data_IF_315906543200
#
_entry.id   IF_315906543200
#
_cell.length_a   1.000
_cell.length_b   1.000
_cell.length_c   1.000
_cell.angle_alpha   90.00
_cell.angle_beta   90.00
_cell.angle_gamma   90.00
#
_symmetry.space_group_name_H-M   'P 1'
#
loop_
_entity.id
_entity.type
_entity.pdbx_description
1 polymer ?
#
# COMPACT_ATOMS: atom_id res chain seq x y z
N UNK A 1 -19.40 49.76 -24.19
CA UNK A 1 -18.52 49.73 -22.98
C UNK A 1 -18.15 48.42 -22.42
N UNK A 2 -17.06 48.62 -22.58
CA UNK A 2 -16.15 46.95 -21.47
C UNK A 2 -15.56 47.31 -20.36
N UNK A 3 -16.83 46.70 -19.45
CA UNK A 3 -16.24 46.83 -18.05
C UNK A 3 -14.85 45.64 -18.00
N UNK A 4 -13.32 46.33 -17.34
CA UNK A 4 -12.37 45.20 -16.88
C UNK A 4 -12.69 44.64 -16.19
N UNK A 5 -13.53 43.18 -16.27
CA UNK A 5 -12.78 41.98 -15.54
C UNK A 5 -11.37 42.19 -14.43
N UNK A 6 -11.06 42.69 -13.31
CA UNK A 6 -9.94 42.50 -12.56
C UNK A 6 -9.59 41.18 -12.56
N UNK A 7 -8.12 41.12 -12.57
CA UNK A 7 -7.64 39.86 -12.91
C UNK A 7 -6.97 39.20 -11.74
N UNK A 8 -7.77 39.41 -10.51
CA UNK A 8 -6.84 39.19 -9.34
C UNK A 8 -7.86 38.23 -8.32
N UNK A 9 -9.10 37.62 -9.10
CA UNK A 9 -9.97 36.97 -8.32
C UNK A 9 -10.14 35.25 -8.37
N UNK A 10 -9.39 35.18 -9.38
CA UNK A 10 -9.65 33.43 -10.15
C UNK A 10 -8.54 32.71 -9.81
N UNK A 11 -7.42 33.34 -9.52
CA UNK A 11 -6.40 32.37 -8.90
C UNK A 11 -6.21 32.45 -6.82
N UNK A 12 -6.79 33.28 -6.55
CA UNK A 12 -7.12 33.18 -5.23
C UNK A 12 -8.29 32.43 -4.66
N UNK A 13 -9.44 31.94 -5.48
CA UNK A 13 -10.45 30.58 -5.30
C UNK A 13 -10.08 29.51 -5.12
N UNK A 14 -9.10 29.15 -6.29
CA UNK A 14 -8.59 27.74 -6.30
C UNK A 14 -8.02 27.12 -5.24
N UNK A 15 -6.76 28.32 -4.97
CA UNK A 15 -5.58 28.19 -3.64
C UNK A 15 -6.16 28.53 -1.77
N UNK A 16 -7.64 28.26 -2.04
CA UNK A 16 -8.34 28.74 -0.59
C UNK A 16 -9.38 27.60 -0.97
N UNK A 17 -9.89 26.90 -2.12
CA UNK A 17 -11.17 26.34 -2.12
C UNK A 17 -10.78 24.89 -2.41
N UNK A 18 -9.13 24.66 -3.17
CA UNK A 18 -8.63 23.21 -3.25
C UNK A 18 -8.20 22.58 -2.52
N UNK A 19 -7.36 23.14 -1.26
CA UNK A 19 -7.49 22.38 -0.22
C UNK A 19 -8.37 21.95 0.88
N UNK A 20 -9.27 22.15 0.65
CA UNK A 20 -10.56 21.97 1.43
C UNK A 20 -11.69 20.70 0.67
N UNK A 21 -11.72 21.71 -0.66
CA UNK A 21 -12.48 20.35 -1.83
C UNK A 21 -11.95 19.08 -2.20
N UNK A 22 -9.99 18.95 -1.87
CA UNK A 22 -9.90 17.84 -2.59
C UNK A 22 -9.43 16.69 -2.12
N UNK A 23 -9.84 16.60 -0.09
CA UNK A 23 -9.95 15.68 -0.01
C UNK A 23 -11.16 15.02 0.12
N UNK A 24 -12.12 15.19 -0.67
CA UNK A 24 -13.51 14.81 -0.87
C UNK A 24 -13.22 14.00 -2.51
N UNK A 25 -12.46 14.33 -3.17
CA UNK A 25 -12.15 12.91 -3.92
C UNK A 25 -11.51 12.02 -4.19
N UNK A 26 -11.53 11.05 -5.20
CA UNK A 26 -10.69 10.19 -5.12
C UNK A 26 -10.02 10.49 -6.39
N UNK A 27 -8.81 9.47 -6.69
CA UNK A 27 -8.15 9.59 -7.68
C UNK A 27 -8.34 9.30 -9.05
N UNK A 28 -9.66 8.89 -9.24
CA UNK A 28 -10.30 8.94 -10.42
C UNK A 28 -11.08 10.11 -10.90
N UNK A 29 -11.75 10.73 -10.23
CA UNK A 29 -12.58 11.49 -9.99
C UNK A 29 -11.43 13.35 -10.45
N UNK A 30 -10.30 13.14 -9.56
CA UNK A 30 -9.66 14.49 -9.76
C UNK A 30 -8.61 14.06 -11.16
N UNK A 31 -8.83 12.99 -11.47
CA UNK A 31 -8.21 12.60 -13.32
C UNK A 31 -8.80 13.80 -14.42
N UNK A 32 -10.24 14.14 -13.91
CA UNK A 32 -10.75 14.79 -14.69
C UNK A 32 -10.72 16.26 -14.31
N UNK A 33 -10.82 16.19 -13.14
CA UNK A 33 -10.58 17.80 -12.53
C UNK A 33 -9.08 18.84 -13.31
N UNK A 34 -7.93 18.04 -13.97
CA UNK A 34 -7.24 18.38 -14.21
C UNK A 34 -6.95 18.75 -15.86
N UNK A 35 -8.14 18.39 -16.65
CA UNK A 35 -8.27 18.82 -17.39
C UNK A 35 -9.49 19.97 -17.80
N UNK A 36 -9.68 20.52 -16.60
CA UNK A 36 -10.25 21.83 -16.67
C UNK A 36 -9.87 23.21 -16.77
N UNK A 37 -8.56 23.38 -15.87
CA UNK A 37 -7.69 24.54 -16.32
C UNK A 37 -6.34 23.86 -15.51
N UNK A 38 -5.45 25.11 -15.73
CA UNK A 38 -4.17 24.95 -15.01
C UNK A 38 -3.93 25.05 -13.48
N UNK A 39 -4.86 25.76 -13.04
CA UNK A 39 -4.74 25.76 -11.38
C UNK A 39 -5.57 24.81 -10.75
N UNK A 40 -6.62 24.08 -11.17
CA UNK A 40 -6.78 22.65 -11.25
C UNK A 40 -5.83 21.93 -11.13
N UNK A 41 -4.78 21.50 -12.46
CA UNK A 41 -3.71 20.81 -12.80
C UNK A 41 -2.89 21.03 -11.33
N UNK A 42 -2.24 22.22 -11.10
CA UNK A 42 -1.45 22.29 -9.93
C UNK A 42 -2.15 21.74 -8.59
N UNK A 43 -3.14 22.14 -8.06
CA UNK A 43 -3.66 21.91 -7.12
C UNK A 43 -4.05 20.31 -6.94
N UNK A 44 -4.41 19.47 -7.80
CA UNK A 44 -4.25 17.99 -8.23
C UNK A 44 -3.24 17.16 -7.91
N UNK A 45 -1.90 17.94 -8.71
CA UNK A 45 -0.46 17.90 -8.28
C UNK A 45 0.53 17.76 -7.50
N UNK A 46 -0.32 19.01 -6.61
CA UNK A 46 0.35 19.50 -5.65
C UNK A 46 -0.41 18.39 -4.19
N UNK A 47 -1.37 18.01 -4.18
CA UNK A 47 -2.26 17.61 -3.47
C UNK A 47 -1.81 16.20 -2.78
N UNK A 48 -1.16 15.86 -1.27
CA UNK A 48 -0.75 14.38 -0.78
C UNK A 48 -2.05 13.34 -0.72
N UNK A 49 -2.27 12.90 -1.90
CA UNK A 49 -3.14 12.15 -2.29
C UNK A 49 -3.04 10.69 -1.60
N UNK A 50 -4.21 10.67 -0.25
CA UNK A 50 -4.37 9.43 0.98
C UNK A 50 -5.58 8.24 -0.04
N UNK A 51 -5.83 8.65 -1.24
CA UNK A 51 -7.25 7.87 -1.59
C UNK A 51 -6.57 5.95 -1.75
N UNK A 52 -7.32 5.17 -0.63
CA UNK A 52 -7.03 3.91 -0.21
C UNK A 52 -7.93 3.33 -1.28
N UNK A 53 -9.46 3.48 -2.08
CA UNK A 53 -10.61 3.06 -2.65
C UNK A 53 -10.26 2.98 -4.07
N UNK A 54 -9.72 4.00 -4.74
CA UNK A 54 -9.17 4.16 -5.97
C UNK A 54 -8.51 3.40 -6.24
N UNK A 55 -8.43 1.53 -6.91
CA UNK A 55 -7.52 0.60 -7.67
C UNK A 55 -7.12 1.35 -9.46
N UNK A 56 -5.71 1.66 -9.33
CA UNK A 56 -5.14 2.37 -10.48
C UNK A 56 -5.37 0.61 -11.77
N UNK A 57 -6.19 1.32 -13.04
CA UNK A 57 -6.37 0.61 -13.98
C UNK A 57 -5.25 0.57 -14.80
N UNK A 58 -4.94 1.31 -15.09
CA UNK A 58 -3.91 1.83 -16.12
C UNK A 58 -2.46 1.81 -16.08
N UNK A 59 -1.37 2.78 -16.15
CA UNK A 59 -0.44 3.09 -16.42
C UNK A 59 0.12 3.32 -15.26
N UNK A 60 1.15 2.65 -14.21
CA UNK A 60 1.12 3.25 -12.96
C UNK A 60 2.44 4.24 -12.81
N UNK A 61 2.68 4.20 -14.18
CA UNK A 61 3.42 5.35 -14.41
C UNK A 61 3.06 6.85 -14.44
N UNK A 62 1.81 6.63 -15.78
CA UNK A 62 1.22 7.88 -16.02
C UNK A 62 0.51 8.40 -14.79
N UNK A 63 -0.35 7.29 -13.79
CA UNK A 63 -0.79 7.55 -12.54
C UNK A 63 -0.01 8.27 -11.56
N UNK A 64 1.51 7.83 -11.60
CA UNK A 64 2.40 8.69 -10.85
C UNK A 64 2.38 10.15 -10.76
N UNK A 65 2.63 10.15 -12.58
CA UNK A 65 2.98 11.42 -12.99
C UNK A 65 1.61 12.80 -12.99
N UNK A 66 0.57 11.88 -12.65
CA UNK A 66 -0.95 12.65 -12.38
C UNK A 66 -0.60 13.23 -10.86
N UNK A 67 0.02 12.09 -10.06
CA UNK A 67 -0.13 11.99 -8.39
C UNK A 67 1.02 12.61 -8.16
N UNK A 68 2.18 13.17 -7.99
CA UNK A 68 3.18 12.94 -7.76
C UNK A 68 3.57 13.15 -6.02
N UNK A 69 2.57 13.41 -5.56
CA UNK A 69 2.70 13.72 -3.98
C UNK A 69 1.74 12.38 -3.58
N UNK A 70 1.24 11.87 -4.07
CA UNK A 70 0.17 10.33 -3.72
C UNK A 70 0.65 9.53 -2.59
N UNK A 71 0.10 10.07 -1.21
CA UNK A 71 0.62 9.30 -0.20
C UNK A 71 -0.03 7.10 -0.28
N UNK A 72 -0.88 7.33 -1.05
CA UNK A 72 -1.48 5.67 -1.07
C UNK A 72 -1.19 5.44 -2.37
N UNK A 73 -1.52 4.11 -2.59
CA UNK A 73 -1.69 3.46 -3.77
C UNK A 73 -2.27 2.21 -3.91
N UNK A 74 -3.44 1.77 -4.80
CA UNK A 74 -4.19 0.34 -4.49
C UNK A 74 -3.92 -0.31 -6.19
N UNK A 75 -3.42 -1.34 -6.30
CA UNK A 75 -3.01 -1.79 -7.48
C UNK A 75 -3.51 -3.44 -6.99
N UNK A 76 -3.81 -3.43 -6.05
CA UNK A 76 -4.79 -5.36 -5.98
C UNK A 76 -5.44 -5.41 -6.71
N UNK A 77 -5.79 -6.75 -6.89
CA UNK A 77 -5.92 -7.52 -7.75
C UNK A 77 -7.38 -8.17 -7.76
N UNK A 78 -7.96 -7.88 -6.19
CA UNK A 78 -9.76 -7.78 -6.04
C UNK A 78 -10.07 -7.24 -5.52
N UNK A 79 -11.70 -7.66 -5.70
CA UNK A 79 -12.48 -6.06 -5.49
C UNK A 79 -13.41 -7.22 -4.39
N UNK A 80 -13.74 -6.93 -2.89
CA UNK A 80 -14.25 -7.04 -1.85
C UNK A 80 -16.04 -6.94 -2.64
N UNK A 81 -16.06 -5.82 -3.21
CA UNK A 81 -17.14 -5.29 -3.86
C UNK A 81 -17.95 -6.40 -4.36
N UNK A 82 -17.29 -6.75 -5.94
CA UNK A 82 -17.42 -7.47 -6.85
C UNK A 82 -17.29 -9.02 -6.33
N UNK A 83 -16.97 -9.61 -5.23
CA UNK A 83 -16.28 -10.85 -4.80
C UNK A 83 -15.54 -11.79 -5.92
N UNK A 84 -14.75 -11.01 -7.06
CA UNK A 84 -14.34 -12.00 -7.86
C UNK A 84 -12.87 -10.83 -8.26
N UNK A 85 -11.59 -12.01 -8.96
CA UNK A 85 -10.52 -11.05 -9.06
C UNK A 85 -10.70 -10.81 -10.53
N UNK A 86 -10.58 -9.14 -10.28
CA UNK A 86 -10.36 -8.22 -11.41
C UNK A 86 -9.66 -8.83 -12.38
N UNK A 87 -10.01 -9.04 -13.56
CA UNK A 87 -9.01 -8.80 -15.07
C UNK A 87 -8.24 -7.40 -14.86
N UNK A 88 -7.14 -7.51 -14.53
CA UNK A 88 -5.87 -6.26 -14.94
C UNK A 88 -5.16 -6.45 -15.66
N UNK A 89 -4.07 -5.38 -16.00
CA UNK A 89 -2.73 -5.77 -16.44
C UNK A 89 -1.93 -6.18 -15.50
N UNK A 90 -0.66 -7.03 -15.52
CA UNK A 90 -0.30 -7.59 -14.19
C UNK A 90 0.81 -6.19 -14.18
N UNK A 91 0.92 -6.41 -12.61
CA UNK A 91 2.22 -5.43 -11.87
C UNK A 91 3.44 -6.50 -11.96
N UNK A 92 4.35 -5.63 -12.17
CA UNK A 92 5.33 -6.03 -12.54
C UNK A 92 7.00 -5.23 -11.52
N UNK A 93 7.76 -6.21 -11.23
CA UNK A 93 9.10 -5.22 -10.34
C UNK A 93 9.31 -3.69 -10.95
N UNK A 94 9.27 -3.56 -12.36
CA UNK A 94 9.81 -2.60 -13.16
C UNK A 94 8.99 -1.38 -12.79
N UNK A 95 7.76 -1.92 -12.22
CA UNK A 95 6.89 -0.66 -12.26
C UNK A 95 6.89 0.13 -10.25
N UNK A 96 7.23 -0.49 -9.77
CA UNK A 96 7.51 -0.09 -8.17
C UNK A 96 8.35 0.91 -7.99
N UNK A 97 9.20 1.43 -8.71
CA UNK A 97 9.81 2.65 -8.83
C UNK A 97 9.13 4.27 -8.63
N UNK A 98 7.62 3.68 -9.35
CA UNK A 98 6.80 4.41 -9.38
C UNK A 98 6.07 4.49 -7.73
N UNK A 99 6.33 4.13 -6.94
CA UNK A 99 5.83 3.86 -5.35
C UNK A 99 6.81 4.10 -4.45
N UNK A 100 7.98 4.75 -4.93
CA UNK A 100 8.80 5.16 -4.43
C UNK A 100 8.31 6.23 -2.94
N UNK A 101 8.46 6.59 -2.29
CA UNK A 101 7.87 7.64 -1.23
C UNK A 101 6.20 7.46 -0.84
N UNK A 102 6.04 6.39 -0.98
CA UNK A 102 4.40 6.40 -0.84
C UNK A 102 4.21 5.95 0.70
N UNK A 103 3.44 5.45 1.63
CA UNK A 103 3.46 5.36 3.07
C UNK A 103 2.59 4.71 3.03
N UNK A 104 1.45 3.99 1.95
CA UNK A 104 0.72 2.66 2.22
C UNK A 104 0.58 2.49 0.60
N UNK A 105 0.76 1.02 0.61
CA UNK A 105 0.36 0.41 -1.10
C UNK A 105 -0.41 -0.81 -1.11
N UNK A 106 -1.29 -1.30 -1.50
CA UNK A 106 -2.70 -2.40 -1.55
C UNK A 106 -2.14 -2.94 -2.82
N UNK A 107 -1.50 -4.14 -2.77
CA UNK A 107 -1.04 -4.80 -3.66
C UNK A 107 -1.49 -6.70 -3.80
N UNK A 108 -2.66 -6.75 -3.35
CA UNK A 108 -3.19 -8.31 -2.60
C UNK A 108 -3.39 -8.60 -4.34
N UNK A 109 -3.58 -10.10 -4.00
CA UNK A 109 -3.28 -10.53 -5.35
C UNK A 109 -2.06 -10.55 -6.80
N UNK A 110 -1.35 -9.19 -6.47
CA UNK A 110 0.21 -9.53 -7.02
C UNK A 110 0.96 -10.42 -7.50
N UNK A 111 0.77 -11.53 -8.40
CA UNK A 111 1.68 -12.90 -8.32
C UNK A 111 2.89 -12.70 -9.62
N UNK A 112 2.53 -11.19 -10.34
CA UNK A 112 4.38 -11.18 -10.67
C UNK A 112 5.06 -10.26 -10.57
N UNK A 113 5.05 -10.18 -9.12
CA UNK A 113 6.68 -9.55 -8.38
C UNK A 113 7.31 -10.52 -7.37
N UNK A 114 8.59 -9.75 -7.68
CA UNK A 114 9.50 -10.51 -6.84
C UNK A 114 10.01 -9.99 -5.93
N UNK A 115 11.13 -10.40 -5.10
CA UNK A 115 11.94 -9.06 -3.86
C UNK A 115 12.65 -8.26 -4.42
N UNK A 116 12.86 -8.11 -6.02
CA UNK A 116 13.35 -6.65 -6.44
C UNK A 116 12.89 -5.62 -6.47
N UNK A 117 10.92 -5.85 -6.37
CA UNK A 117 10.36 -4.70 -6.07
C UNK A 117 10.12 -4.30 -5.09
N UNK A 118 10.43 -4.98 -3.63
CA UNK A 118 10.52 -4.27 -2.32
C UNK A 118 11.87 -2.83 -1.81
N UNK A 119 12.64 -2.98 -2.99
CA UNK A 119 13.70 -2.03 -2.70
C UNK A 119 13.30 -1.10 -2.76
N UNK A 120 12.12 -0.64 -3.74
CA UNK A 120 11.40 0.88 -3.45
C UNK A 120 10.39 0.88 -2.70
N UNK A 121 9.99 -0.05 -1.77
CA UNK A 121 9.45 0.68 -0.25
C UNK A 121 10.01 0.49 0.73
N UNK A 122 11.08 0.80 0.83
CA UNK A 122 11.82 1.42 1.76
C UNK A 122 10.81 2.29 2.39
N UNK A 123 10.89 3.01 3.91
CA UNK A 123 10.01 3.51 4.68
C UNK A 123 8.95 3.33 4.49
N UNK A 124 7.82 2.68 4.10
CA UNK A 124 6.64 2.48 3.98
C UNK A 124 6.11 2.42 5.02
N UNK A 125 4.80 2.71 5.37
CA UNK A 125 4.50 2.30 7.08
C UNK A 125 3.45 1.16 6.85
N UNK A 126 2.51 1.44 5.69
CA UNK A 126 1.25 0.16 5.45
C UNK A 126 1.51 -0.45 4.50
N UNK A 127 1.70 -1.85 4.60
CA UNK A 127 1.68 -2.72 3.26
C UNK A 127 0.49 -4.22 3.18
N UNK A 128 -0.65 -3.88 1.87
CA UNK A 128 -1.25 -5.18 1.90
C UNK A 128 -0.47 -6.04 0.72
N UNK A 129 -0.11 -7.37 1.00
CA UNK A 129 0.36 -7.69 0.07
C UNK A 129 -0.64 -9.14 0.13
N UNK A 130 -1.97 -9.23 0.94
CA UNK A 130 -2.56 -10.43 1.04
C UNK A 130 -2.64 -11.33 -0.73
N UNK A 131 -2.37 -12.41 -0.45
CA UNK A 131 -2.83 -13.37 -1.31
C UNK A 131 -1.56 -13.69 -2.55
N UNK A 132 -0.05 -12.66 -2.31
CA UNK A 132 1.08 -12.61 -2.91
C UNK A 132 1.94 -14.00 -2.56
N UNK A 133 1.42 -14.98 -3.04
CA UNK A 133 1.77 -16.77 -2.59
C UNK A 133 2.77 -17.03 -3.81
N UNK A 134 3.58 -15.94 -4.33
CA UNK A 134 4.55 -16.57 -5.54
C UNK A 134 5.88 -16.45 -5.07
N UNK A 135 7.03 -17.60 -5.15
CA UNK A 135 7.88 -18.17 -4.28
C UNK A 135 9.14 -17.31 -4.45
N UNK A 136 8.79 -16.53 -5.82
CA UNK A 136 9.82 -14.94 -5.91
C UNK A 136 9.76 -14.03 -4.54
N UNK A 137 8.75 -14.00 -3.66
CA UNK A 137 9.40 -13.38 -2.74
C UNK A 137 9.44 -14.28 -1.84
N UNK A 138 10.81 -13.86 -0.66
CA UNK A 138 11.45 -14.52 -0.05
C UNK A 138 11.29 -13.76 1.21
N UNK A 139 12.03 -13.93 2.16
CA UNK A 139 12.65 -13.45 3.17
C UNK A 139 13.40 -12.11 3.06
N UNK A 140 13.88 -12.09 1.93
CA UNK A 140 14.63 -11.05 1.68
C UNK A 140 14.24 -10.05 1.35
N UNK A 141 12.92 -9.80 0.85
CA UNK A 141 11.71 -9.12 0.44
C UNK A 141 11.53 -7.63 1.85
N UNK A 142 11.53 -8.50 2.80
CA UNK A 142 10.77 -7.80 4.26
C UNK A 142 12.56 -7.23 4.81
N UNK A 143 13.81 -7.46 4.68
CA UNK A 143 14.54 -6.30 4.45
C UNK A 143 14.35 -4.75 4.18
N UNK A 144 13.81 -4.73 3.40
CA UNK A 144 13.41 -3.51 2.74
C UNK A 144 12.13 -2.65 3.41
N UNK A 145 11.08 -3.52 4.40
CA UNK A 145 10.13 -3.36 5.34
C UNK A 145 10.81 -2.76 6.47
N UNK A 146 11.90 -2.42 6.88
CA UNK A 146 12.23 -2.31 8.23
C UNK A 146 11.41 -0.98 8.66
N UNK A 147 11.08 -0.91 9.98
CA UNK A 147 10.45 -0.01 10.48
C UNK A 147 8.37 -0.08 10.08
N UNK A 148 8.16 -0.74 9.26
CA UNK A 148 6.60 -0.80 8.41
C UNK A 148 5.79 -1.16 10.17
N UNK A 149 4.51 -0.17 9.62
CA UNK A 149 3.85 -0.51 11.30
C UNK A 149 2.53 -1.37 11.04
N UNK A 150 2.83 -1.31 10.03
CA UNK A 150 0.64 -2.16 9.44
C UNK A 150 1.09 -3.06 8.26
N UNK A 151 1.31 -4.82 8.50
CA UNK A 151 1.16 -5.64 7.09
C UNK A 151 0.37 -6.53 7.12
N UNK A 152 -0.34 -6.71 6.12
CA UNK A 152 -1.36 -7.23 5.65
C UNK A 152 -0.74 -8.68 4.69
N UNK A 153 -0.39 -9.93 4.97
CA UNK A 153 0.33 -10.94 4.68
C UNK A 153 -0.57 -12.45 4.50
N UNK A 154 -1.97 -11.91 4.38
CA UNK A 154 -2.99 -12.73 4.13
C UNK A 154 -3.17 -13.72 3.22
N UNK A 155 -2.58 -15.33 3.38
CA UNK A 155 -2.71 -16.22 2.83
C UNK A 155 -1.46 -16.00 1.26
N UNK A 156 -0.01 -15.56 2.14
CA UNK A 156 1.23 -15.62 1.76
C UNK A 156 1.68 -17.06 2.26
N UNK A 157 1.39 -18.13 1.37
CA UNK A 157 1.45 -19.60 2.15
C UNK A 157 3.01 -19.70 1.53
N UNK A 158 3.63 -19.46 0.53
CA UNK A 158 4.44 -19.63 0.17
C UNK A 158 6.24 -20.33 0.96
N UNK A 159 6.87 -21.59 1.05
CA UNK A 159 7.89 -21.64 2.08
C UNK A 159 9.04 -20.92 1.86
N UNK A 160 9.16 -19.99 1.27
CA UNK A 160 9.94 -18.86 1.21
C UNK A 160 10.30 -17.89 1.87
N UNK A 161 8.82 -17.67 2.26
CA UNK A 161 9.09 -16.90 3.68
C UNK A 161 8.87 -17.62 4.86
N UNK A 162 10.06 -17.26 5.68
CA UNK A 162 9.84 -18.00 7.24
C UNK A 162 9.58 -17.51 8.21
N UNK A 163 10.42 -17.55 9.50
CA UNK A 163 10.19 -16.81 10.61
C UNK A 163 11.41 -16.10 10.11
N UNK A 164 12.48 -16.02 9.59
CA UNK A 164 13.51 -14.97 9.52
C UNK A 164 12.81 -13.55 8.86
N UNK A 165 11.88 -14.01 8.27
CA UNK A 165 11.59 -12.22 7.77
C UNK A 165 10.99 -12.01 8.54
N UNK A 166 10.51 -12.21 10.12
CA UNK A 166 10.18 -11.60 10.95
C UNK A 166 11.48 -10.25 11.89
N UNK A 167 12.43 -10.95 11.62
CA UNK A 167 13.52 -10.27 11.96
C UNK A 167 13.20 -9.09 11.71
N UNK A 168 12.91 -8.43 10.44
CA UNK A 168 12.69 -7.17 10.38
C UNK A 168 11.48 -6.06 10.73
N UNK A 169 10.22 -7.14 11.34
CA UNK A 169 9.09 -6.15 11.32
C UNK A 169 9.31 -6.04 13.00
N UNK A 170 10.23 -5.68 13.53
CA UNK A 170 10.60 -5.88 14.86
C UNK A 170 9.64 -3.79 15.39
N UNK A 171 8.91 -3.58 16.09
CA UNK A 171 7.88 -2.57 16.12
C UNK A 171 6.74 -2.40 15.49
N UNK A 172 6.68 -3.92 14.53
CA UNK A 172 5.29 -3.36 13.88
C UNK A 172 3.90 -3.67 15.10
N UNK A 173 3.18 -3.09 14.36
CA UNK A 173 1.71 -2.48 15.35
C UNK A 173 0.60 -3.20 14.86
N UNK A 174 0.28 -3.74 13.48
CA UNK A 174 -0.75 -4.73 12.88
C UNK A 174 -0.04 -5.35 12.17
N UNK A 175 -0.18 -7.04 12.18
CA UNK A 175 0.03 -7.80 11.73
C UNK A 175 -1.09 -8.41 11.12
N UNK A 176 -1.27 -8.97 9.81
CA UNK A 176 -2.29 -10.43 9.52
C UNK A 176 -0.91 -11.02 8.97
N UNK A 177 -1.02 -12.25 9.75
CA UNK A 177 -0.37 -13.53 8.86
C UNK A 177 -1.40 -14.66 8.87
N UNK A 178 -2.32 -14.69 8.98
CA UNK A 178 -3.69 -15.39 8.51
C UNK A 178 -3.35 -16.34 8.20
N UNK A 179 -3.73 -17.32 7.58
CA UNK A 179 -3.35 -18.62 6.39
C UNK A 179 -2.07 -18.96 6.03
N UNK A 180 -1.11 -18.00 6.84
CA UNK A 180 0.65 -18.88 6.73
C UNK A 180 1.14 -20.34 7.43
N UNK A 181 0.46 -21.26 6.89
CA UNK A 181 1.10 -22.49 7.69
C UNK A 181 2.32 -22.66 7.62
N UNK A 182 3.30 -22.14 6.82
CA UNK A 182 4.76 -22.16 7.14
C UNK A 182 5.38 -21.61 7.84
N UNK A 183 4.92 -20.54 8.90
CA UNK A 183 5.68 -19.66 10.37
C UNK A 183 5.59 -20.77 11.53
N UNK A 184 6.24 -20.69 12.32
CA UNK A 184 6.77 -21.51 14.22
C UNK A 184 6.40 -20.43 14.68
N UNK A 185 6.59 -20.64 16.24
CA UNK A 185 6.83 -20.35 17.47
C UNK A 185 8.05 -18.95 17.64
N UNK A 186 8.84 -19.36 16.35
CA UNK A 186 10.10 -18.60 15.92
C UNK A 186 9.96 -16.87 15.66
N UNK A 187 8.68 -17.08 14.67
CA UNK A 187 7.96 -15.71 14.05
C UNK A 187 8.10 -14.66 15.68
N UNK A 188 7.45 -15.28 16.47
CA UNK A 188 6.66 -14.40 17.58
C UNK A 188 7.38 -13.68 18.43
N UNK A 189 9.25 -14.01 18.68
CA UNK A 189 9.97 -13.45 19.03
C UNK A 189 10.24 -12.10 18.39
N UNK A 190 10.03 -11.34 17.19
CA UNK A 190 10.38 -10.41 16.78
C UNK A 190 8.71 -9.31 16.98
N UNK A 191 8.04 -10.15 17.42
CA UNK A 191 6.44 -9.09 17.44
C UNK A 191 5.99 -9.00 19.08
N UNK A 192 7.29 -8.73 19.49
CA UNK A 192 6.74 -8.12 21.09
C UNK A 192 6.68 -6.99 20.49
N UNK A 193 5.62 -6.85 21.38
CA UNK A 193 4.53 -5.04 21.75
C UNK A 193 3.83 -4.52 20.61
N UNK A 194 3.39 -5.78 19.88
CA UNK A 194 2.40 -5.80 18.47
C UNK A 194 0.97 -5.41 19.21
N UNK A 195 0.45 -5.02 18.57
CA UNK A 195 -0.86 -4.19 19.25
C UNK A 195 -2.45 -4.95 18.52
N UNK A 196 -2.33 -5.60 17.71
CA UNK A 196 -3.14 -6.01 16.73
C UNK A 196 -2.59 -7.28 16.16
N UNK A 197 -2.74 -8.79 16.05
CA UNK A 197 -2.55 -9.69 15.29
C UNK A 197 -3.35 -10.85 14.58
N UNK A 198 -3.57 -10.83 13.71
CA UNK A 198 -4.50 -11.83 13.07
C UNK A 198 -3.93 -12.76 12.61
N UNK A 199 -4.19 -14.11 13.00
CA UNK A 199 -3.90 -15.55 12.83
C UNK A 199 -4.82 -16.27 12.11
N UNK A 200 -5.86 -15.95 11.66
CA UNK A 200 -6.83 -16.83 11.45
C UNK A 200 -6.06 -18.28 10.61
N UNK A 201 -6.70 -19.54 10.58
CA UNK A 201 -6.42 -20.94 9.86
C UNK A 201 -4.99 -20.87 10.25
N UNK A 202 -4.33 -20.49 11.42
CA UNK A 202 -2.82 -20.53 11.86
C UNK A 202 -2.95 -21.84 12.67
N UNK A 203 -3.38 -23.25 12.71
CA UNK A 203 -3.82 -24.18 13.67
C UNK A 203 -2.32 -25.16 13.44
N UNK A 204 -1.26 -24.88 12.84
CA UNK A 204 -0.15 -25.50 12.33
C UNK A 204 0.29 -25.88 13.51
N UNK A 205 0.67 -27.60 14.07
CA UNK A 205 1.07 -27.56 15.52
C UNK A 205 2.49 -27.20 15.60
N UNK A 206 3.79 -26.28 14.95
CA UNK A 206 4.78 -25.02 14.86
C UNK A 206 4.77 -24.10 15.80
N UNK A 207 2.97 -23.76 15.84
CA UNK A 207 2.45 -22.91 16.64
C UNK A 207 2.32 -23.05 17.91
N UNK A 208 2.65 -22.77 18.85
CA UNK A 208 2.50 -23.85 20.31
C UNK A 208 1.99 -22.22 21.15
N UNK A 209 1.49 -22.80 22.63
CA UNK A 209 1.72 -21.55 23.74
C UNK A 209 2.66 -20.80 23.83
N UNK A 210 3.64 -21.12 23.63
CA UNK A 210 5.49 -20.79 24.14
C UNK A 210 5.45 -19.43 22.92
N UNK A 211 4.40 -19.14 21.83
CA UNK A 211 4.88 -18.07 21.08
C UNK A 211 4.01 -17.19 21.59
N UNK A 212 3.14 -17.31 21.99
CA UNK A 212 2.68 -15.90 22.84
C UNK A 212 3.32 -15.24 24.39
N UNK A 213 4.23 -16.28 24.66
CA UNK A 213 4.89 -15.57 26.34
C UNK A 213 5.83 -14.94 25.17
N UNK A 214 6.20 -14.67 24.07
CA UNK A 214 6.90 -13.41 23.41
C UNK A 214 6.23 -11.83 23.27
N UNK A 215 4.83 -12.25 22.83
CA UNK A 215 3.87 -11.01 22.74
C UNK A 215 3.95 -9.75 24.33
N UNK A 216 4.41 -10.61 25.55
CA UNK A 216 4.31 -9.80 25.93
C UNK A 216 4.93 -8.19 26.23
N UNK A 217 4.40 -7.06 26.58
CA UNK A 217 5.59 -6.19 25.93
C UNK A 217 4.88 -5.08 27.55
#
# INVERSE_FOLDING_TARGET
MRVPLAGGTQETLLSEVGPVLLPFFNTRDACALRLVCREFLAAVSEHPWEDRGTVIHGSIAAWRACFPRARCANVGRFSFAAGAEMRRAPVYDADFVHFEGLRELYMAYCYDVTDAAFVHLRGINTLDMTACSQPAITDAAFAHLAGIQRLGMWGCDQATITDAAFAHLRGIQLLNMSCCPQLTDAAFVHLRGIHTLYMWCCDQPAITDAAFAHLRG
#
